data_IF_736345229063
#
_entry.id   IF_736345229063
#
_cell.length_a   1.000
_cell.length_b   1.000
_cell.length_c   1.000
_cell.angle_alpha   90.00
_cell.angle_beta   90.00
_cell.angle_gamma   90.00
#
_symmetry.space_group_name_H-M   'P 1'
#
loop_
_entity.id
_entity.type
_entity.pdbx_description
1 polymer ?
#
# COMPACT_ATOMS: atom_id res chain seq x y z
N UNK A 1 -7.25 19.89 5.32
CA UNK A 1 -6.85 18.81 5.88
C UNK A 1 -5.20 18.19 6.39
N UNK A 2 -5.15 18.09 8.14
CA UNK A 2 -3.95 17.61 8.59
C UNK A 2 -4.49 16.17 8.53
N UNK A 3 -2.46 15.74 9.19
CA UNK A 3 -2.71 14.16 9.51
C UNK A 3 -3.53 13.63 10.45
N UNK A 4 -3.94 14.41 11.41
CA UNK A 4 -4.56 13.51 12.69
C UNK A 4 -6.30 13.78 12.29
N UNK A 5 -6.53 14.99 10.96
CA UNK A 5 -7.69 14.47 10.23
C UNK A 5 -7.76 13.20 9.66
N UNK A 6 -7.03 13.36 8.46
CA UNK A 6 -6.84 12.50 7.70
C UNK A 6 -6.50 11.00 9.01
N UNK A 7 -5.82 11.13 9.69
CA UNK A 7 -5.51 9.39 10.93
C UNK A 7 -7.31 8.99 10.93
N UNK A 8 -8.12 10.62 11.12
CA UNK A 8 -9.54 9.81 12.42
C UNK A 8 -11.00 9.30 10.91
N UNK A 9 -10.36 10.18 10.11
CA UNK A 9 -10.90 9.56 8.44
C UNK A 9 -10.79 8.33 7.97
N UNK A 10 -9.54 8.00 7.87
CA UNK A 10 -9.47 6.57 7.63
C UNK A 10 -9.93 5.46 8.50
N UNK A 11 -9.29 5.83 10.34
CA UNK A 11 -9.87 4.82 10.59
C UNK A 11 -11.22 5.11 10.78
N UNK A 12 -12.24 5.79 10.44
CA UNK A 12 -14.01 5.96 10.70
C UNK A 12 -14.50 4.84 8.97
N UNK A 13 -13.10 5.32 8.02
CA UNK A 13 -13.53 4.42 6.42
C UNK A 13 -13.46 2.94 6.84
N UNK A 14 -12.27 2.80 7.00
CA UNK A 14 -11.40 2.03 6.76
C UNK A 14 -11.02 1.05 8.42
N UNK A 15 -12.60 0.98 9.23
CA UNK A 15 -12.37 0.57 10.53
C UNK A 15 -11.69 -0.97 10.39
N UNK A 16 -12.36 -1.84 9.78
CA UNK A 16 -11.93 -3.69 9.86
C UNK A 16 -10.93 -3.76 8.70
N UNK A 17 -10.21 -2.82 8.20
CA UNK A 17 -9.10 -2.72 7.21
C UNK A 17 -7.25 -2.46 8.12
N UNK A 18 -7.96 -1.45 9.24
CA UNK A 18 -6.42 -0.97 9.26
C UNK A 18 -6.45 -1.78 11.10
N UNK A 19 -5.04 -2.33 11.67
CA UNK A 19 -5.14 -2.62 12.48
C UNK A 19 -4.25 -2.29 13.24
N UNK A 20 -3.58 -1.04 13.23
CA UNK A 20 -2.76 0.30 13.70
C UNK A 20 -2.57 1.44 12.65
N UNK A 21 -2.12 2.90 13.46
CA UNK A 21 -1.96 4.02 13.06
C UNK A 21 -1.25 4.45 13.96
N UNK A 22 -0.09 5.53 13.69
CA UNK A 22 0.90 6.72 14.30
C UNK A 22 1.14 7.37 13.02
N UNK A 23 1.13 8.12 13.75
CA UNK A 23 2.06 9.91 13.03
C UNK A 23 3.40 9.56 13.39
N UNK A 24 4.33 9.82 12.56
CA UNK A 24 5.77 9.97 12.81
C UNK A 24 6.23 10.67 11.61
N UNK A 25 7.20 11.77 12.14
CA UNK A 25 8.08 12.80 11.31
C UNK A 25 7.16 13.04 10.07
N UNK A 26 5.69 13.62 10.54
CA UNK A 26 5.45 14.31 9.69
C UNK A 26 4.49 13.10 8.81
N UNK A 27 4.12 11.92 8.74
CA UNK A 27 3.91 11.14 7.82
C UNK A 27 3.24 10.50 8.58
N UNK A 28 1.57 9.62 7.99
CA UNK A 28 0.58 8.76 8.48
C UNK A 28 1.20 7.66 8.35
N UNK A 29 1.25 6.89 9.35
CA UNK A 29 1.68 5.42 9.01
C UNK A 29 0.39 4.25 9.39
N UNK A 30 0.36 3.56 8.55
CA UNK A 30 -1.05 2.44 8.35
C UNK A 30 -0.29 0.90 8.49
N UNK A 31 -0.71 0.33 9.62
CA UNK A 31 -0.57 -1.47 9.09
C UNK A 31 -2.09 -1.78 9.19
N UNK A 32 -1.96 -2.94 8.34
CA UNK A 32 -2.69 -3.51 7.51
C UNK A 32 -2.30 -4.99 7.10
N UNK A 33 -3.38 -5.65 7.16
CA UNK A 33 -3.40 -7.06 6.57
C UNK A 33 -3.24 -6.92 5.23
N UNK A 34 -2.23 -8.07 4.73
CA UNK A 34 -1.81 -8.29 3.20
C UNK A 34 -3.23 -8.37 2.10
N UNK A 35 -3.77 -8.93 2.54
CA UNK A 35 -5.36 -9.21 2.16
C UNK A 35 -6.37 -8.01 1.65
N UNK A 36 -5.58 -6.94 2.29
CA UNK A 36 -6.43 -5.73 2.61
C UNK A 36 -5.70 -5.01 1.82
N UNK A 37 -4.73 -4.61 1.10
CA UNK A 37 -3.74 -3.72 0.84
C UNK A 37 -4.05 -3.06 -1.07
N UNK A 38 -5.39 -3.64 -1.96
CA UNK A 38 -6.01 -3.26 -2.85
C UNK A 38 -6.76 -2.39 -2.41
N UNK A 39 -7.81 -2.84 -1.48
CA UNK A 39 -8.75 -1.74 -1.09
C UNK A 39 -8.42 -0.46 -0.22
N UNK A 40 -7.53 -0.58 0.60
CA UNK A 40 -6.68 0.44 0.60
C UNK A 40 -6.16 1.39 0.29
N UNK A 41 -5.48 0.49 -1.01
CA UNK A 41 -4.71 2.00 -1.74
C UNK A 41 -6.25 2.68 -2.65
N UNK A 42 -7.00 1.68 -3.28
CA UNK A 42 -7.86 1.94 -3.63
C UNK A 42 -8.81 3.08 -3.20
N UNK A 43 -8.99 2.94 -1.95
CA UNK A 43 -9.75 4.10 -1.38
C UNK A 43 -9.28 5.63 -0.91
N UNK A 44 -7.98 5.20 -1.00
CA UNK A 44 -6.97 6.30 -0.52
C UNK A 44 -6.78 7.27 -1.77
N UNK A 45 -6.57 6.70 -2.56
CA UNK A 45 -6.61 7.13 -4.30
C UNK A 45 -7.66 8.11 -4.79
N UNK A 46 -8.83 7.49 -4.68
CA UNK A 46 -10.21 7.54 -5.21
C UNK A 46 -10.85 8.64 -4.59
N UNK A 47 -11.13 8.47 -2.74
CA UNK A 47 -11.66 9.27 -2.35
C UNK A 47 -12.13 10.84 -1.96
N UNK A 48 -12.52 11.89 -2.91
CA UNK A 48 -11.93 12.85 -2.65
C UNK A 48 -11.58 13.78 -1.39
N UNK A 49 -11.81 13.54 -0.49
CA UNK A 49 -11.19 13.67 0.98
C UNK A 49 -9.55 13.67 0.93
N UNK A 50 -9.14 12.24 0.38
CA UNK A 50 -7.78 11.76 0.27
C UNK A 50 -6.78 12.03 -0.49
N UNK A 51 -7.14 12.02 -1.59
CA UNK A 51 -5.86 12.11 -3.27
C UNK A 51 -4.81 11.83 -3.00
N UNK A 52 -4.87 10.55 -2.18
CA UNK A 52 -3.03 10.22 -2.42
C UNK A 52 -2.82 9.48 -3.96
N UNK A 53 -2.38 10.46 -5.16
CA UNK A 53 -2.24 10.34 -5.88
C UNK A 53 -1.45 9.48 -7.44
N UNK A 54 -0.16 9.63 -5.88
CA UNK A 54 0.98 9.48 -6.50
C UNK A 54 2.02 8.17 -5.12
N UNK A 55 2.12 7.35 -6.18
CA UNK A 55 3.02 6.11 -5.64
C UNK A 55 4.34 7.00 -5.44
N UNK A 56 5.45 6.67 -4.36
CA UNK A 56 6.87 7.49 -4.22
C UNK A 56 7.54 6.36 -4.28
N UNK A 57 7.14 5.10 -3.54
CA UNK A 57 7.78 4.34 -3.31
C UNK A 57 7.65 2.54 -2.91
N UNK A 58 8.23 1.77 -3.32
CA UNK A 58 7.88 0.40 -2.34
C UNK A 58 9.28 -0.25 -1.76
N UNK A 59 8.77 -0.40 -0.61
CA UNK A 59 10.20 -1.03 0.19
C UNK A 59 9.87 -2.62 1.30
N UNK A 60 11.17 -3.34 1.29
CA UNK A 60 10.83 -4.39 1.78
C UNK A 60 12.21 -4.81 2.67
N UNK A 61 11.77 -4.99 3.78
CA UNK A 61 12.86 -5.43 4.88
C UNK A 61 12.25 -6.53 5.20
N UNK A 62 13.68 -7.52 5.10
CA UNK A 62 13.51 -9.10 4.97
C UNK A 62 14.05 -9.37 7.25
N UNK A 63 12.98 -10.01 7.79
CA UNK A 63 13.64 -10.65 8.88
C UNK A 63 13.19 -12.56 8.49
N UNK A 64 14.32 -13.21 8.34
CA UNK A 64 14.13 -14.33 8.14
C UNK A 64 13.74 -15.54 9.23
N UNK A 65 14.24 -14.74 10.25
CA UNK A 65 13.50 -15.36 11.59
C UNK A 65 12.06 -15.43 12.37
N UNK A 66 11.23 -14.57 11.11
CA UNK A 66 10.18 -14.57 11.72
C UNK A 66 9.03 -15.11 10.74
N UNK A 67 7.75 -15.99 11.00
CA UNK A 67 7.24 -16.85 10.04
C UNK A 67 6.45 -15.66 8.87
N UNK A 68 5.99 -14.41 8.99
CA UNK A 68 6.00 -13.52 8.31
C UNK A 68 7.23 -12.59 8.05
N UNK A 69 7.86 -13.23 7.33
CA UNK A 69 9.35 -13.10 7.18
C UNK A 69 9.46 -11.25 6.43
N UNK A 70 8.96 -10.98 5.36
CA UNK A 70 8.99 -10.13 5.05
C UNK A 70 8.07 -8.66 5.11
N UNK A 71 8.62 -7.58 5.69
CA UNK A 71 7.64 -6.28 5.55
C UNK A 71 7.69 -5.62 4.31
N UNK A 72 6.73 -5.18 3.99
CA UNK A 72 6.36 -4.05 2.67
C UNK A 72 5.91 -2.85 3.09
N UNK A 73 6.80 -2.01 2.38
CA UNK A 73 5.87 -0.82 2.66
C UNK A 73 6.06 0.04 1.59
N UNK A 74 4.82 0.79 1.50
CA UNK A 74 4.21 1.25 0.31
C UNK A 74 4.09 3.10 0.54
N UNK A 75 4.48 3.75 0.09
CA UNK A 75 4.92 5.31 0.09
C UNK A 75 4.42 5.71 -0.78
N UNK A 76 3.03 7.21 -0.02
CA UNK A 76 2.01 7.74 -1.17
C UNK A 76 2.29 8.95 -0.58
N UNK A 77 2.08 9.94 -1.57
CA UNK A 77 2.19 11.24 -1.22
C UNK A 77 0.58 11.82 -2.05
N UNK A 78 -0.18 13.15 -1.29
CA UNK A 78 -1.28 13.41 -1.53
C UNK A 78 -0.76 14.86 -1.66
N UNK A 79 -0.34 15.60 -3.54
CA UNK A 79 -0.23 16.51 -3.60
C UNK A 79 -1.13 18.13 -3.35
N UNK A 80 -2.65 17.20 -3.61
CA UNK A 80 -3.50 18.54 -3.16
C UNK A 80 -3.74 18.55 -1.46
N UNK A 81 -3.26 18.41 -0.65
CA UNK A 81 -3.34 18.26 0.77
C UNK A 81 -2.08 18.60 0.89
N UNK A 82 -1.18 18.19 0.12
CA UNK A 82 0.58 18.26 1.29
C UNK A 82 0.66 17.15 2.01
N UNK A 83 0.01 15.84 2.09
CA UNK A 83 0.13 15.25 2.70
C UNK A 83 1.39 13.75 2.44
N UNK A 84 1.95 13.29 3.17
CA UNK A 84 2.71 12.31 3.24
C UNK A 84 1.91 10.44 4.15
N UNK A 85 1.93 9.60 3.40
CA UNK A 85 1.17 8.46 4.05
C UNK A 85 2.01 7.16 3.74
N UNK A 86 2.20 6.68 4.47
CA UNK A 86 2.94 4.81 4.09
C UNK A 86 1.92 3.68 4.54
N UNK A 87 1.89 2.61 3.77
CA UNK A 87 1.06 1.62 4.42
C UNK A 87 1.87 0.50 4.39
N UNK A 88 2.04 -0.48 5.69
CA UNK A 88 2.79 -0.99 5.83
C UNK A 88 2.12 -2.87 5.82
N UNK A 89 2.47 -3.79 5.33
CA UNK A 89 2.28 -5.07 5.86
C UNK A 89 3.13 -6.26 6.14
N UNK A 90 2.91 -7.17 6.53
CA UNK A 90 3.94 -8.49 6.38
C UNK A 90 3.64 -9.74 6.02
N UNK A 91 4.38 -10.41 5.70
CA UNK A 91 3.72 -11.80 4.62
C UNK A 91 4.48 -12.72 4.71
N UNK A 92 4.26 -13.97 4.94
CA UNK A 92 4.88 -15.13 4.57
C UNK A 92 5.97 -15.13 3.72
N UNK A 93 7.18 -16.12 3.17
CA UNK A 93 8.04 -16.49 2.61
C UNK A 93 7.38 -16.55 0.80
N UNK A 94 6.43 -17.57 0.85
CA UNK A 94 5.82 -18.08 -0.44
C UNK A 94 4.46 -17.13 -0.53
N UNK A 95 3.56 -15.95 -0.17
CA UNK A 95 2.56 -15.47 -0.44
C UNK A 95 2.56 -14.35 -1.39
N UNK A 96 1.73 -14.80 -2.31
CA UNK A 96 1.84 -13.73 -3.84
C UNK A 96 1.19 -12.30 -3.06
N UNK A 97 2.00 -10.94 -3.95
CA UNK A 97 0.95 -9.59 -3.35
C UNK A 97 0.77 -9.80 -5.05
N UNK A 98 -0.36 -9.40 -4.13
CA UNK A 98 -1.14 -8.76 -5.66
C UNK A 98 -0.60 -7.09 -6.31
N UNK A 99 -0.26 -6.58 -7.44
CA UNK A 99 0.14 -6.12 -8.54
C UNK A 99 -0.72 -4.83 -7.93
N UNK A 100 -0.26 -3.77 -7.64
CA UNK A 100 -1.26 -2.29 -7.65
C UNK A 100 -1.12 -1.73 -9.18
N UNK A 101 0.14 -2.30 -10.48
CA UNK A 101 -0.29 -1.71 -11.38
C UNK A 101 -1.74 -1.08 -12.17
N UNK A 102 -2.83 -1.81 -11.89
CA UNK A 102 -4.21 -1.46 -11.91
C UNK A 102 -4.73 -0.20 -11.10
N UNK A 103 -3.77 0.20 -10.06
CA UNK A 103 -4.62 1.41 -9.61
C UNK A 103 -3.56 2.28 -9.67
N UNK A 104 -2.19 2.21 -10.22
CA UNK A 104 -0.80 2.83 -10.20
C UNK A 104 -0.25 2.38 -10.77
N UNK A 105 -0.30 2.92 -12.41
CA UNK A 105 0.57 1.99 -13.44
C UNK A 105 2.35 2.48 -13.09
N UNK A 106 2.91 3.31 -12.42
CA UNK A 106 4.24 3.65 -12.49
C UNK A 106 4.56 2.63 -11.48
N UNK A 107 3.68 1.75 -10.21
CA UNK A 107 4.55 0.75 -9.37
C UNK A 107 5.36 -0.17 -10.31
N UNK A 108 4.86 -0.67 -11.34
CA UNK A 108 5.31 -1.61 -12.05
C UNK A 108 6.88 -2.04 -11.94
N UNK A 109 7.53 -0.77 -12.17
CA UNK A 109 8.86 -1.25 -12.31
C UNK A 109 9.48 -0.86 -10.57
N UNK A 110 9.03 -0.57 -9.59
CA UNK A 110 9.05 -0.39 -8.71
C UNK A 110 8.41 -1.93 -8.47
N UNK A 111 7.81 -2.03 -8.34
CA UNK A 111 7.51 -3.87 -7.80
C UNK A 111 8.55 -5.09 -8.19
N UNK A 112 8.82 -4.80 -9.74
CA UNK A 112 9.71 -5.72 -10.05
C UNK A 112 11.40 -5.42 -9.17
N UNK A 113 11.69 -4.62 -9.29
CA UNK A 113 12.86 -4.44 -8.50
C UNK A 113 13.27 -4.61 -7.06
N UNK A 114 11.83 -4.07 -6.10
CA UNK A 114 12.04 -4.71 -5.41
C UNK A 114 11.29 -6.55 -4.51
N UNK A 115 10.55 -7.03 -5.69
CA UNK A 115 10.56 -8.16 -5.57
C UNK A 115 10.90 -9.18 -5.99
N UNK A 116 12.08 -8.90 -6.82
CA UNK A 116 12.94 -9.89 -7.31
C UNK A 116 14.23 -9.61 -6.77
N UNK A 117 14.24 -8.28 -6.11
CA UNK A 117 15.42 -8.41 -5.22
C UNK A 117 15.58 -9.68 -3.63
N UNK A 118 14.20 -9.48 -3.35
CA UNK A 118 13.72 -10.60 -2.36
C UNK A 118 13.36 -11.75 -2.32
N UNK A 119 12.92 -12.40 -3.97
CA UNK A 119 12.33 -12.91 -4.20
C UNK A 119 10.85 -13.15 -3.63
N UNK A 120 10.15 -12.17 -3.62
CA UNK A 120 8.62 -12.04 -3.52
C UNK A 120 7.74 -12.42 -4.30
N UNK A 121 7.27 -13.21 -4.49
CA UNK A 121 6.03 -13.55 -6.17
C UNK A 121 5.22 -12.95 -5.70
N UNK A 122 5.22 -12.00 -7.01
CA UNK A 122 4.25 -10.80 -7.46
C UNK A 122 3.09 -11.37 -7.93
N UNK A 123 1.79 -11.47 -7.81
CA UNK A 123 0.39 -11.49 -8.39
C UNK A 123 0.18 -10.31 -9.62
N UNK A 124 0.37 -10.64 -10.40
CA UNK A 124 -0.80 -9.58 -11.56
C UNK A 124 -2.14 -10.07 -11.26
N UNK A 125 -3.11 -9.09 -11.25
CA UNK A 125 -4.80 -9.40 -11.46
C UNK A 125 -4.83 -9.16 -13.12
N UNK A 126 -5.93 -10.34 -13.14
CA UNK A 126 -5.86 -10.56 -15.00
C UNK A 126 -6.97 -8.99 -15.22
N UNK A 127 -6.94 -8.50 -16.46
CA UNK A 127 -7.80 -7.82 -16.67
C UNK A 127 -8.85 -8.26 -16.70
N UNK A 128 -9.93 -7.30 -17.06
CA UNK A 128 -11.21 -8.04 -17.23
C UNK A 128 -11.57 -8.84 -18.36
N UNK A 129 -11.96 -9.72 -19.08
CA UNK A 129 -11.80 -10.65 -20.35
C UNK A 129 -11.96 -9.64 -21.31
N UNK A 130 -13.42 -8.09 -20.82
CA UNK A 130 -13.48 -7.76 -22.02
C UNK A 130 -12.54 -6.23 -22.14
N UNK A 131 -11.71 -5.98 -21.93
CA UNK A 131 -10.22 -5.22 -21.91
C UNK A 131 -9.55 -6.27 -23.00
N UNK A 132 -10.13 -6.96 -23.54
CA UNK A 132 -9.51 -7.79 -24.57
C UNK A 132 -10.49 -7.69 -26.12
N UNK A 133 -11.10 -7.36 -25.57
CA UNK A 133 -12.35 -7.67 -26.57
C UNK A 133 -12.84 -6.47 -27.47
#
# INVERSE_FOLDING_TARGET
MNLESLEKLINSELTTKINSSSINHDELKLKIDEEDLHSVILFLKNDTRTKFRQLIDITAVDYPERDKRFKLIYFLLSHENNLRLNIEFEIKENYQVKSITSIFPSSNWMEREVFDMYGICLLYTSPSPRDFG
#
